data_IF_695167966426
#
_entry.id   IF_695167966426
#
_cell.length_a   1.000
_cell.length_b   1.000
_cell.length_c   1.000
_cell.angle_alpha   90.00
_cell.angle_beta   90.00
_cell.angle_gamma   90.00
#
_symmetry.space_group_name_H-M   'P 1'
#
loop_
_entity.id
_entity.type
_entity.pdbx_description
1 polymer ?
#
# COMPACT_ATOMS: atom_id res chain seq x y z
N UNK A 1 23.33 20.55 -39.41
CA UNK A 1 21.88 20.44 -38.86
C UNK A 1 21.52 20.57 -37.93
N UNK A 2 21.25 21.35 -36.63
CA UNK A 2 20.24 21.72 -36.58
C UNK A 2 19.19 20.80 -36.05
N UNK A 3 19.26 20.89 -34.61
CA UNK A 3 17.79 21.09 -33.72
C UNK A 3 16.55 20.49 -34.38
N UNK A 4 16.01 19.48 -33.13
CA UNK A 4 15.37 20.33 -32.69
C UNK A 4 14.50 18.68 -31.68
N UNK A 5 14.67 18.83 -30.06
CA UNK A 5 13.74 19.46 -28.95
C UNK A 5 12.34 18.76 -28.86
N UNK A 6 12.15 18.00 -27.78
CA UNK A 6 11.03 17.94 -26.83
C UNK A 6 9.93 18.69 -27.39
N UNK A 7 8.41 17.82 -26.88
CA UNK A 7 7.31 17.96 -26.73
C UNK A 7 7.06 17.00 -25.74
N UNK A 8 7.21 17.56 -24.50
CA UNK A 8 6.04 18.66 -23.80
C UNK A 8 4.79 18.16 -23.73
N UNK A 9 4.47 17.59 -22.64
CA UNK A 9 3.58 18.34 -21.79
C UNK A 9 2.18 19.26 -22.08
N UNK A 10 0.99 18.60 -22.78
CA UNK A 10 0.10 19.15 -23.00
C UNK A 10 -1.28 18.17 -22.58
N UNK A 11 -1.53 18.16 -21.78
CA UNK A 11 -2.95 17.94 -20.76
C UNK A 11 -2.87 18.68 -19.51
N UNK A 12 -2.58 19.48 -19.76
CA UNK A 12 -2.58 20.42 -17.87
C UNK A 12 -3.32 22.05 -18.55
N UNK A 13 -4.14 22.27 -18.97
CA UNK A 13 -4.64 23.51 -18.61
C UNK A 13 -6.35 23.75 -19.42
N UNK A 14 -7.09 23.45 -18.07
CA UNK A 14 -8.72 23.72 -18.03
C UNK A 14 -8.99 23.39 -16.40
N UNK A 15 -9.20 24.27 -15.99
CA UNK A 15 -9.44 25.38 -15.71
C UNK A 15 -9.38 26.50 -13.90
N UNK A 16 -9.25 27.84 -14.29
CA UNK A 16 -9.50 28.34 -13.43
C UNK A 16 -8.71 28.33 -11.85
N UNK A 17 -7.56 29.62 -11.77
CA UNK A 17 -7.14 29.49 -10.50
C UNK A 17 -8.59 31.02 -9.83
N UNK A 18 -8.96 30.35 -8.04
CA UNK A 18 -9.65 31.33 -7.43
C UNK A 18 -8.49 31.52 -6.34
N UNK A 19 -7.34 32.43 -6.33
CA UNK A 19 -6.47 32.90 -5.42
C UNK A 19 -7.26 33.46 -4.54
N UNK A 20 -7.38 32.74 -3.42
CA UNK A 20 -7.85 33.25 -2.05
C UNK A 20 -7.21 33.08 -0.78
N UNK A 21 -6.35 33.47 0.05
CA UNK A 21 -5.53 33.26 0.82
C UNK A 21 -5.86 32.48 1.80
N UNK A 22 -5.14 31.51 2.32
CA UNK A 22 -5.34 31.00 3.51
C UNK A 22 -3.75 30.58 3.68
N UNK A 23 -3.32 31.53 4.86
CA UNK A 23 -2.09 31.37 5.97
C UNK A 23 -2.78 30.63 7.24
N UNK A 24 -2.81 28.55 6.36
CA UNK A 24 -2.51 27.95 7.37
C UNK A 24 -1.50 26.98 7.14
N UNK A 25 -0.60 26.32 7.86
CA UNK A 25 -0.04 25.15 7.68
C UNK A 25 0.67 24.68 6.81
N UNK A 26 2.53 25.03 6.36
CA UNK A 26 2.66 23.48 6.08
C UNK A 26 2.48 22.28 6.37
N UNK A 27 1.29 22.00 5.55
CA UNK A 27 0.67 20.13 5.88
C UNK A 27 1.73 19.54 5.52
N UNK A 28 2.97 19.30 6.32
CA UNK A 28 3.93 17.96 7.08
C UNK A 28 2.74 16.73 7.10
N UNK A 29 2.05 16.09 5.79
CA UNK A 29 1.52 15.51 6.37
C UNK A 29 2.42 14.32 6.79
N UNK A 30 3.20 14.50 8.11
CA UNK A 30 3.38 13.54 8.95
C UNK A 30 1.98 12.44 9.17
N UNK A 31 1.87 11.45 8.07
CA UNK A 31 0.53 10.73 8.54
C UNK A 31 1.23 9.48 9.48
N UNK A 32 0.60 10.35 10.34
CA UNK A 32 0.45 9.14 11.55
C UNK A 32 -0.62 8.39 10.65
N UNK A 33 0.21 7.61 10.21
CA UNK A 33 -0.58 6.67 9.30
C UNK A 33 -1.16 5.49 10.44
N UNK A 34 -2.67 5.78 10.63
CA UNK A 34 -3.01 5.12 12.03
C UNK A 34 -3.05 3.60 11.20
N UNK A 35 -2.69 2.70 11.91
CA UNK A 35 -2.89 1.04 11.82
C UNK A 35 -4.14 1.31 10.61
N UNK A 36 -5.48 1.13 11.01
CA UNK A 36 -6.90 1.30 10.44
C UNK A 36 -6.53 2.02 8.93
N UNK A 37 -5.73 3.29 8.38
CA UNK A 37 -5.29 3.52 7.52
C UNK A 37 -4.34 2.14 6.50
N UNK A 38 -3.77 1.64 7.30
CA UNK A 38 -2.35 1.05 6.78
C UNK A 38 -3.10 -0.27 5.83
N UNK A 39 -4.03 -0.79 7.17
CA UNK A 39 -4.89 -2.26 6.73
C UNK A 39 -6.03 -1.78 5.76
N UNK A 40 -6.68 -0.40 5.78
CA UNK A 40 -7.53 -0.20 4.52
C UNK A 40 -7.08 -0.49 3.40
N UNK A 41 -5.42 0.39 3.67
CA UNK A 41 -5.13 0.39 2.21
C UNK A 41 -4.72 -1.42 1.74
N UNK A 42 -3.80 -1.82 2.49
CA UNK A 42 -3.52 -3.61 2.08
C UNK A 42 -4.67 -4.35 1.98
N UNK A 43 -6.22 -4.02 2.80
CA UNK A 43 -7.18 -4.56 1.83
C UNK A 43 -7.66 -4.31 0.37
N UNK A 44 -7.52 -3.19 -0.03
CA UNK A 44 -7.91 -2.36 -1.10
C UNK A 44 -6.96 -2.80 -2.45
N UNK A 45 -5.71 -2.95 -1.64
CA UNK A 45 -4.35 -3.50 -2.94
C UNK A 45 -4.84 -5.43 -3.51
N UNK A 46 -4.80 -6.09 -2.27
CA UNK A 46 -5.33 -7.24 -2.12
C UNK A 46 -6.64 -7.18 -2.99
N UNK A 47 -7.47 -6.60 -2.89
CA UNK A 47 -8.88 -6.94 -3.54
C UNK A 47 -8.46 -6.55 -5.10
N UNK A 48 -8.22 -5.26 -5.11
CA UNK A 48 -7.91 -5.41 -6.57
C UNK A 48 -7.23 -5.97 -7.43
N UNK A 49 -5.87 -6.86 -6.89
CA UNK A 49 -4.82 -7.70 -7.24
C UNK A 49 -5.63 -8.95 -7.53
N UNK A 50 -6.56 -9.01 -7.03
CA UNK A 50 -7.18 -10.97 -6.47
C UNK A 50 -8.23 -10.94 -7.99
N UNK A 51 -9.24 -9.69 -7.75
CA UNK A 51 -10.13 -9.88 -8.39
C UNK A 51 -9.08 -9.53 -9.83
N UNK A 52 -8.45 -8.57 -10.11
CA UNK A 52 -7.49 -8.74 -11.63
C UNK A 52 -6.92 -10.04 -11.86
N UNK A 53 -6.90 -11.29 -10.98
CA UNK A 53 -6.50 -12.70 -11.37
C UNK A 53 -7.43 -13.45 -11.28
N UNK A 54 -8.68 -13.06 -11.43
CA UNK A 54 -9.78 -13.80 -11.65
C UNK A 54 -10.18 -14.59 -10.08
N UNK A 55 -10.09 -13.91 -9.57
CA UNK A 55 -11.31 -14.27 -7.58
C UNK A 55 -12.25 -13.63 -7.67
N UNK A 56 -13.52 -14.19 -7.66
CA UNK A 56 -14.36 -13.96 -7.36
C UNK A 56 -14.37 -12.57 -6.32
N UNK A 57 -14.95 -11.44 -6.42
CA UNK A 57 -14.77 -10.23 -5.78
C UNK A 57 -15.38 -10.46 -4.42
N UNK A 58 -16.78 -11.20 -4.03
CA UNK A 58 -16.96 -11.30 -3.11
C UNK A 58 -16.10 -12.45 -2.21
N UNK A 59 -15.53 -13.66 -2.57
CA UNK A 59 -14.50 -14.22 -2.11
C UNK A 59 -13.51 -13.36 -1.68
N UNK A 60 -12.94 -12.78 -2.29
CA UNK A 60 -11.55 -11.97 -2.27
C UNK A 60 -11.79 -10.53 -1.37
N UNK A 61 -13.23 -10.39 -1.06
CA UNK A 61 -13.11 -9.21 -0.01
C UNK A 61 -13.47 -9.97 1.30
N UNK A 62 -14.03 -10.85 1.61
CA UNK A 62 -14.12 -11.67 2.49
C UNK A 62 -12.57 -12.13 2.99
N UNK A 63 -11.77 -12.87 1.87
CA UNK A 63 -10.19 -12.83 2.66
C UNK A 63 -9.43 -12.01 2.75
N UNK A 64 -10.20 -10.68 1.90
CA UNK A 64 -9.47 -9.21 2.51
C UNK A 64 -9.48 -8.93 3.39
N UNK A 65 -10.51 -8.94 4.03
CA UNK A 65 -11.51 -8.55 5.43
C UNK A 65 -10.44 -9.49 6.95
N UNK A 66 -10.49 -10.72 6.20
CA UNK A 66 -10.14 -11.97 7.33
C UNK A 66 -8.60 -11.46 7.24
N UNK A 67 -7.84 -11.54 6.57
CA UNK A 67 -6.33 -11.39 6.17
C UNK A 67 -5.58 -9.88 7.07
N UNK A 68 -7.02 -9.15 6.91
CA UNK A 68 -6.18 -7.67 7.46
C UNK A 68 -6.51 -7.57 8.94
N UNK A 69 -7.43 -8.27 9.63
CA UNK A 69 -7.91 -8.22 10.87
C UNK A 69 -6.61 -9.32 11.58
N UNK A 70 -6.36 -10.79 10.62
CA UNK A 70 -5.36 -11.49 11.23
C UNK A 70 -3.65 -10.70 10.86
N UNK A 71 -3.41 -10.07 9.92
CA UNK A 71 -2.45 -8.98 10.12
C UNK A 71 -2.54 -8.04 11.24
N UNK A 72 -3.10 -7.64 11.50
CA UNK A 72 -3.48 -6.19 12.90
C UNK A 72 -3.58 -7.00 13.93
N UNK A 73 -3.94 -8.45 13.91
CA UNK A 73 -3.65 -8.80 15.65
C UNK A 73 -2.03 -9.62 15.91
N UNK A 74 -1.72 -10.21 14.85
CA UNK A 74 -0.36 -10.90 15.11
C UNK A 74 0.75 -10.50 14.47
N UNK A 75 1.10 -8.91 13.86
CA UNK A 75 1.59 -8.11 13.85
C UNK A 75 2.03 -6.77 14.42
N UNK A 76 3.23 -6.22 15.12
CA UNK A 76 3.16 -5.09 15.54
C UNK A 76 3.26 -4.10 15.00
N UNK A 77 3.38 -2.80 15.38
CA UNK A 77 2.95 -1.32 14.76
C UNK A 77 4.27 -1.77 13.61
N UNK A 78 4.97 -1.79 13.92
CA UNK A 78 6.27 -1.67 13.87
C UNK A 78 6.72 -2.60 12.48
N UNK A 79 6.20 -3.83 12.36
CA UNK A 79 5.70 -4.94 11.70
C UNK A 79 4.96 -4.55 10.43
N UNK A 80 3.54 -3.91 11.14
CA UNK A 80 2.88 -3.38 10.12
C UNK A 80 3.49 -2.67 9.01
N UNK A 81 3.91 -1.56 9.43
CA UNK A 81 4.13 -0.05 8.86
C UNK A 81 5.33 -1.01 7.86
N UNK A 82 6.52 -1.96 8.07
CA UNK A 82 6.97 -2.62 7.16
C UNK A 82 6.78 -3.16 6.01
N UNK A 83 5.48 -4.46 6.51
CA UNK A 83 4.98 -4.86 5.57
C UNK A 83 4.18 -3.97 4.92
N UNK A 84 3.49 -2.85 4.84
CA UNK A 84 2.71 -1.97 4.06
C UNK A 84 3.74 -1.33 3.29
N UNK A 85 4.74 -0.44 3.86
CA UNK A 85 5.80 -0.45 2.82
C UNK A 85 6.35 -1.22 1.51
N UNK A 86 6.85 -2.63 2.63
CA UNK A 86 6.78 -3.71 1.43
C UNK A 86 5.87 -3.81 0.22
N UNK A 87 4.57 -3.77 0.82
CA UNK A 87 3.63 -4.29 -0.28
C UNK A 87 3.29 -2.64 -1.45
N UNK A 88 3.51 -1.82 -0.86
CA UNK A 88 3.05 -0.53 -1.63
C UNK A 88 4.56 0.43 -2.15
N UNK A 89 5.93 0.06 -2.31
CA UNK A 89 7.01 0.50 -2.48
C UNK A 89 7.41 -0.34 -3.96
N UNK A 90 7.74 0.56 -4.95
CA UNK A 90 8.42 -0.02 -6.46
C UNK A 90 9.31 -0.74 -5.94
N UNK A 91 9.57 -1.91 -6.57
CA UNK A 91 10.99 -2.90 -6.62
C UNK A 91 12.46 -1.55 -6.87
N UNK A 92 13.28 -2.14 -6.03
CA UNK A 92 14.08 -0.74 -6.21
C UNK A 92 15.24 -1.12 -4.92
N UNK A 93 16.32 -0.32 -4.49
CA UNK A 93 16.93 -0.75 -3.59
C UNK A 93 16.59 -0.54 -2.37
N UNK A 94 15.82 0.55 -2.19
CA UNK A 94 14.75 0.59 -0.98
C UNK A 94 14.30 -0.23 -0.27
N UNK A 95 13.40 -0.86 -1.61
CA UNK A 95 12.85 -2.04 -1.05
C UNK A 95 13.37 -3.51 -0.62
N UNK A 96 14.70 -3.48 -0.94
CA UNK A 96 15.18 -4.74 -0.78
C UNK A 96 15.81 -4.50 0.68
N UNK A 97 16.47 -3.45 1.27
CA UNK A 97 16.92 -2.87 2.45
C UNK A 97 15.76 -3.01 3.31
N UNK A 98 14.26 -2.77 3.23
CA UNK A 98 13.32 -2.85 4.07
C UNK A 98 12.88 -4.96 4.16
N UNK A 99 13.12 -5.27 2.84
CA UNK A 99 13.33 -6.50 2.89
C UNK A 99 14.57 -7.34 4.17
N UNK A 100 15.17 -7.06 4.04
CA UNK A 100 16.52 -7.47 4.91
C UNK A 100 16.08 -7.04 6.19
N UNK A 101 15.62 -5.48 6.41
CA UNK A 101 15.27 -5.40 7.92
C UNK A 101 13.66 -6.30 8.30
N UNK A 102 13.00 -6.83 7.52
CA UNK A 102 11.86 -7.73 7.86
C UNK A 102 12.49 -8.69 8.27
N UNK A 103 13.54 -9.63 7.58
CA UNK A 103 14.09 -10.85 7.64
C UNK A 103 14.25 -10.73 8.82
N UNK A 104 15.35 -9.91 9.53
CA UNK A 104 16.16 -9.60 11.00
C UNK A 104 15.07 -9.60 12.04
N UNK A 105 13.56 -9.00 11.76
CA UNK A 105 12.51 -9.18 12.91
C UNK A 105 12.07 -10.02 12.85
N UNK A 106 12.08 -11.04 12.28
CA UNK A 106 11.25 -12.85 11.87
C UNK A 106 10.64 -12.02 11.21
N UNK A 107 10.07 -11.37 10.36
CA UNK A 107 8.46 -11.84 9.30
C UNK A 107 8.49 -12.86 8.38
N UNK A 108 9.44 -13.13 8.24
CA UNK A 108 9.26 -14.42 7.55
C UNK A 108 8.76 -15.60 8.39
N UNK A 109 8.73 -16.23 9.66
CA UNK A 109 8.19 -16.95 10.10
C UNK A 109 6.96 -16.45 10.59
N UNK A 110 6.38 -15.40 10.89
CA UNK A 110 5.39 -14.75 11.43
C UNK A 110 4.64 -14.98 10.16
N UNK A 111 4.75 -14.73 9.01
CA UNK A 111 4.31 -14.92 7.98
C UNK A 111 3.72 -16.02 7.40
N UNK A 112 4.09 -17.43 7.94
CA UNK A 112 4.11 -18.53 7.75
C UNK A 112 2.69 -19.02 8.49
N UNK A 113 1.96 -18.12 9.49
CA UNK A 113 1.08 -18.63 10.27
C UNK A 113 -0.17 -17.24 9.97
N UNK A 114 0.77 -16.22 9.26
CA UNK A 114 -1.19 -15.43 9.19
C UNK A 114 -1.50 -15.73 7.70
N UNK A 115 -2.87 -15.07 8.08
CA UNK A 115 -3.46 -15.80 6.78
C UNK A 115 -3.97 -17.48 6.37
N UNK A 116 -3.01 -18.03 7.56
CA UNK A 116 -3.82 -19.39 7.45
C UNK A 116 -5.23 -20.12 7.47
N UNK A 117 -5.39 -19.02 8.29
CA UNK A 117 -6.77 -19.92 8.84
C UNK A 117 -8.19 -19.16 7.88
N UNK A 118 -7.50 -17.81 7.01
CA UNK A 118 -8.50 -17.18 6.16
C UNK A 118 -8.50 -17.79 4.61
N UNK A 119 -7.31 -19.06 4.63
CA UNK A 119 -7.23 -19.53 3.11
C UNK A 119 -8.01 -20.10 3.08
N UNK A 120 -8.86 -21.04 3.65
CA UNK A 120 -10.20 -21.60 3.69
C UNK A 120 -11.18 -20.75 2.79
N UNK A 121 -11.24 -19.55 2.61
CA UNK A 121 -12.12 -19.03 2.30
C UNK A 121 -11.92 -18.80 0.36
N UNK A 122 -10.69 -18.95 0.03
CA UNK A 122 -10.47 -19.36 -1.34
C UNK A 122 -10.45 -20.44 -1.88
N UNK A 123 -10.64 -21.74 -1.28
CA UNK A 123 -11.37 -22.63 -1.60
C UNK A 123 -12.70 -22.84 -2.20
#
# INVERSE_FOLDING_TARGET
MKKLIFAFCMILLCSSQIVMAQSKAKTKVQTTNSKESMLKSLKNIMVKGMVASGTPKAKTEKFADCFTKDLGEKLTPEELVLFYKLNTLKNGPEKEKLTKQGEKMGMPAKMETVGKDCAVILQ
#
